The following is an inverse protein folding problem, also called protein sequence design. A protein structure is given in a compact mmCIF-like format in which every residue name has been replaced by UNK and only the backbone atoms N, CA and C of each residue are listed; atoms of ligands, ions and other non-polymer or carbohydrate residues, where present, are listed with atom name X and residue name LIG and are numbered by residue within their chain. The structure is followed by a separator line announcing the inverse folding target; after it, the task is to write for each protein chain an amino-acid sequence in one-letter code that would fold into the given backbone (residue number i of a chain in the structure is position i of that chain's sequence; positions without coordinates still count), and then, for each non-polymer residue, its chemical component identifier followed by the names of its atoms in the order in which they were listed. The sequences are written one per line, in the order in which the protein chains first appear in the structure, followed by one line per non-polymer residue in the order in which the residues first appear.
data_IF_025814842773
#
_entry.id   IF_025814842773
#
_cell.length_a   1.000
_cell.length_b   1.000
_cell.length_c   1.000
_cell.angle_alpha   90.00
_cell.angle_beta   90.00
_cell.angle_gamma   90.00
#
_symmetry.space_group_name_H-M   'P 1'
#
loop_
_entity.id
_entity.type
_entity.pdbx_description
1 polymer ?
#
# COMPACT_ATOMS: atom_id res chain seq x y z
N UNK A 1 -8.73 10.86 -61.17
CA UNK A 1 -8.62 11.42 -60.05
C UNK A 1 -9.09 9.79 -59.12
N UNK A 2 -8.11 9.18 -58.80
CA UNK A 2 -9.00 7.69 -58.73
C UNK A 2 -8.71 7.76 -56.82
N UNK A 3 -9.32 7.98 -56.09
CA UNK A 3 -9.54 7.22 -54.57
C UNK A 3 -8.46 6.83 -54.34
N UNK A 4 -7.29 7.26 -53.47
CA UNK A 4 -6.60 6.51 -52.49
C UNK A 4 -7.24 6.24 -50.90
N UNK A 5 -7.89 7.27 -50.79
CA UNK A 5 -8.67 7.30 -49.38
C UNK A 5 -9.03 6.09 -48.35
N UNK A 6 -9.86 5.43 -49.25
CA UNK A 6 -10.12 3.79 -48.38
C UNK A 6 -9.09 2.81 -47.83
N UNK A 7 -8.01 3.09 -48.35
CA UNK A 7 -6.90 2.23 -47.87
C UNK A 7 -6.07 2.51 -46.62
N UNK A 8 -6.06 3.48 -46.34
CA UNK A 8 -5.14 4.26 -45.18
C UNK A 8 -6.13 3.90 -44.03
N UNK A 9 -7.43 4.20 -44.02
CA UNK A 9 -8.45 3.91 -43.09
C UNK A 9 -8.88 2.53 -42.43
N UNK A 10 -8.40 1.56 -43.31
CA UNK A 10 -8.46 0.30 -43.13
C UNK A 10 -7.61 -0.85 -42.27
N UNK A 11 -6.67 0.15 -42.86
CA UNK A 11 -5.57 -0.09 -41.71
C UNK A 11 -4.98 0.59 -40.23
N UNK A 12 -5.62 1.52 -40.19
CA UNK A 12 -5.73 1.97 -38.58
C UNK A 12 -6.17 1.38 -37.97
N UNK A 13 -7.64 0.95 -38.26
CA UNK A 13 -8.79 0.27 -37.47
C UNK A 13 -8.40 -1.32 -36.97
N UNK A 14 -7.64 -1.67 -38.10
CA UNK A 14 -6.75 -2.97 -37.41
C UNK A 14 -5.42 -3.22 -37.05
N UNK A 15 -4.54 -1.83 -36.63
CA UNK A 15 -3.31 -2.08 -36.03
C UNK A 15 -4.13 -1.53 -34.61
N UNK A 16 -5.39 -0.24 -34.39
CA UNK A 16 -5.91 -0.13 -33.12
C UNK A 16 -6.62 -1.10 -32.54
N UNK A 17 -7.28 -2.20 -33.20
CA UNK A 17 -7.48 -3.46 -32.72
C UNK A 17 -6.87 -4.59 -32.05
N UNK A 18 -5.38 -4.10 -32.47
CA UNK A 18 -4.25 -5.30 -31.46
C UNK A 18 -3.79 -4.39 -30.70
N UNK A 19 -3.21 -3.69 -30.27
CA UNK A 19 -2.83 -2.66 -29.60
C UNK A 19 -3.91 -2.62 -28.08
N UNK A 20 -5.31 -2.39 -28.68
CA UNK A 20 -6.28 -2.27 -27.37
C UNK A 20 -5.84 -3.21 -26.54
N UNK A 21 -5.83 -4.41 -26.78
CA UNK A 21 -6.02 -5.56 -25.32
C UNK A 21 -4.71 -5.42 -24.56
N UNK A 22 -3.21 -4.98 -25.00
CA UNK A 22 -1.94 -5.02 -24.25
C UNK A 22 -2.27 -3.83 -23.57
N UNK A 23 -2.78 -2.53 -24.20
CA UNK A 23 -3.28 -1.51 -23.28
C UNK A 23 -4.29 -1.64 -21.82
N UNK A 24 -5.31 -2.18 -22.68
CA UNK A 24 -6.47 -2.68 -21.35
C UNK A 24 -5.50 -3.98 -20.50
N UNK A 25 -4.49 -4.73 -20.68
CA UNK A 25 -3.50 -5.79 -19.73
C UNK A 25 -3.26 -5.00 -18.55
N UNK A 26 -2.26 -3.86 -19.06
CA UNK A 26 -1.32 -2.75 -18.20
C UNK A 26 -1.95 -2.07 -17.28
N UNK A 27 -3.43 -1.47 -17.79
CA UNK A 27 -4.51 -0.91 -16.81
C UNK A 27 -4.71 -1.79 -15.51
N UNK A 28 -5.55 -3.13 -16.07
CA UNK A 28 -6.01 -4.36 -15.09
C UNK A 28 -4.80 -4.37 -14.13
N UNK A 29 -3.76 -4.93 -14.43
CA UNK A 29 -2.36 -4.98 -13.78
C UNK A 29 -2.11 -4.00 -12.71
N UNK A 30 -2.27 -2.87 -13.27
CA UNK A 30 -2.14 -1.14 -12.00
C UNK A 30 -3.15 -1.40 -11.16
N UNK A 31 -4.69 -1.72 -11.46
CA UNK A 31 -5.76 -1.24 -10.53
C UNK A 31 -5.51 -2.91 -9.71
N UNK A 32 -5.24 -3.91 -10.33
CA UNK A 32 -5.24 -5.04 -9.57
C UNK A 32 -3.78 -5.10 -8.10
N UNK A 33 -2.91 -3.95 -8.47
CA UNK A 33 -1.85 -4.10 -7.60
C UNK A 33 -2.17 -2.64 -6.21
N UNK A 34 -2.79 -1.78 -7.14
CA UNK A 34 -3.28 -0.59 -6.27
C UNK A 34 -4.80 -1.42 -4.97
N UNK A 35 -5.81 -2.46 -5.49
CA UNK A 35 -6.30 -2.78 -4.85
C UNK A 35 -5.67 -3.95 -3.55
N UNK A 36 -4.91 -4.47 -4.01
CA UNK A 36 -4.03 -5.16 -3.57
C UNK A 36 -3.42 -4.48 -2.30
N UNK A 37 -2.92 -3.20 -2.49
CA UNK A 37 -2.16 -2.70 -1.68
C UNK A 37 -3.33 -1.92 -0.37
N UNK A 38 -4.01 -1.66 -1.13
CA UNK A 38 -5.30 -0.65 -0.08
C UNK A 38 -5.86 -1.50 0.65
N UNK A 39 -6.05 -3.12 0.15
CA UNK A 39 -6.61 -4.50 1.02
C UNK A 39 -5.47 -4.28 2.42
N UNK A 40 -4.07 -4.31 2.20
CA UNK A 40 -3.14 -4.59 2.75
C UNK A 40 -2.82 -3.47 3.85
N UNK A 41 -2.90 -2.33 3.19
CA UNK A 41 -2.77 -0.96 4.14
C UNK A 41 -4.19 -1.31 5.34
N UNK A 42 -5.33 -1.40 5.25
CA UNK A 42 -6.90 -1.47 5.18
C UNK A 42 -6.41 -2.68 6.44
N UNK A 43 -6.15 -3.95 6.17
CA UNK A 43 -5.35 -4.60 6.96
C UNK A 43 -4.10 -4.88 8.23
N UNK A 44 -3.34 -3.77 8.21
CA UNK A 44 -2.65 -3.33 8.81
C UNK A 44 -3.51 -2.26 9.75
N UNK A 45 -4.23 -1.44 9.29
CA UNK A 45 -4.87 -0.33 10.45
C UNK A 45 -5.86 -0.87 10.78
N UNK A 46 -6.60 -2.30 10.68
CA UNK A 46 -7.10 -2.59 11.59
C UNK A 46 -6.66 -3.13 12.64
N UNK A 47 -5.61 -4.14 12.20
CA UNK A 47 -4.78 -4.78 13.10
C UNK A 47 -4.12 -3.64 14.20
N UNK A 48 -3.92 -2.84 13.36
CA UNK A 48 -3.13 -1.42 14.54
C UNK A 48 -4.30 -1.16 15.53
N UNK A 49 -6.12 -0.64 14.64
CA UNK A 49 -6.90 -0.26 15.90
C UNK A 49 -7.52 -1.50 17.24
N UNK A 50 -7.57 -2.56 16.64
CA UNK A 50 -7.64 -3.76 17.32
C UNK A 50 -6.36 -4.02 18.27
N UNK A 51 -5.12 -3.42 18.26
CA UNK A 51 -4.32 -3.51 19.20
C UNK A 51 -4.33 -3.35 20.73
N UNK A 52 -4.71 -3.77 21.53
CA UNK A 52 -4.42 -3.17 23.01
C UNK A 52 -2.67 -3.34 23.07
N UNK A 53 -2.61 -1.69 23.13
CA UNK A 53 -1.09 -1.54 23.70
C UNK A 53 -0.49 -2.35 24.82
N UNK A 54 -1.34 -2.69 25.80
CA UNK A 54 -1.18 -3.10 26.75
C UNK A 54 -1.22 -5.36 26.49
N UNK A 55 -1.42 -5.45 25.55
CA UNK A 55 -1.33 -7.22 25.55
C UNK A 55 0.02 -7.41 24.71
N UNK A 56 0.71 -6.86 24.16
CA UNK A 56 1.98 -7.52 23.71
C UNK A 56 2.25 -8.37 22.68
N UNK A 57 0.70 -8.58 22.04
CA UNK A 57 0.66 -9.48 20.95
C UNK A 57 0.72 -9.01 19.60
N UNK A 58 0.94 -7.99 19.32
CA UNK A 58 0.81 -7.21 17.78
C UNK A 58 1.83 -7.99 17.04
N UNK A 59 3.60 -7.61 17.81
CA UNK A 59 4.51 -7.81 17.32
C UNK A 59 4.70 -9.65 16.95
N UNK A 60 3.65 -10.37 17.05
CA UNK A 60 3.52 -11.67 16.60
C UNK A 60 2.68 -12.16 15.87
N UNK A 61 2.16 -10.74 14.91
CA UNK A 61 0.92 -10.64 14.28
C UNK A 61 1.70 -11.84 12.87
N UNK A 62 0.93 -11.86 12.11
CA UNK A 62 1.04 -11.86 10.40
C UNK A 62 1.19 -10.61 9.64
N UNK A 63 0.05 -9.60 10.37
CA UNK A 63 -0.10 -8.48 9.96
C UNK A 63 0.96 -7.54 10.33
N UNK A 64 1.98 -7.89 11.39
CA UNK A 64 3.17 -7.37 12.27
C UNK A 64 4.32 -7.60 11.14
N UNK A 65 4.24 -9.19 10.83
CA UNK A 65 5.19 -9.51 9.63
C UNK A 65 5.37 -8.87 8.38
N UNK A 66 4.14 -8.65 7.51
CA UNK A 66 4.28 -8.74 6.55
C UNK A 66 4.58 -6.50 6.40
N UNK A 67 3.78 -5.89 7.51
CA UNK A 67 4.04 -4.50 7.94
C UNK A 67 5.46 -4.12 7.62
N UNK A 68 6.46 -4.93 8.76
CA UNK A 68 7.94 -4.84 9.50
C UNK A 68 9.07 -4.89 7.95
N UNK A 69 8.35 -5.63 6.60
CA UNK A 69 9.14 -5.51 5.49
C UNK A 69 8.72 -4.14 4.91
N UNK A 70 7.79 -3.55 5.33
CA UNK A 70 8.00 -1.98 4.96
C UNK A 70 8.36 -1.16 5.66
N UNK A 71 8.62 -1.30 7.02
CA UNK A 71 8.77 -0.35 7.87
C UNK A 71 10.47 -0.04 7.96
N UNK A 72 10.78 1.45 8.17
CA UNK A 72 12.08 2.26 8.46
C UNK A 72 12.50 1.34 9.57
N UNK A 73 13.73 1.03 9.22
CA UNK A 73 14.80 0.34 10.64
C UNK A 73 14.57 1.12 12.03
N UNK A 74 14.56 2.35 12.09
CA UNK A 74 14.37 2.76 13.22
C UNK A 74 13.46 2.99 13.93
N UNK A 75 12.35 2.30 13.20
CA UNK A 75 10.62 2.32 13.85
C UNK A 75 10.89 1.33 14.19
N UNK A 76 10.64 0.34 13.26
CA UNK A 76 11.32 -1.41 14.04
C UNK A 76 12.24 -1.63 15.01
N UNK A 77 13.06 -1.14 15.45
CA UNK A 77 13.84 -0.57 16.84
C UNK A 77 13.35 -0.64 18.12
N UNK A 78 12.38 0.64 17.77
CA UNK A 78 11.97 1.54 18.87
C UNK A 78 10.61 0.68 19.04
N UNK A 79 10.26 0.16 18.08
CA UNK A 79 8.52 -0.98 18.27
C UNK A 79 8.93 -2.28 19.05
N UNK A 80 10.22 -2.78 18.84
CA UNK A 80 10.92 -3.91 19.01
C UNK A 80 11.46 -4.01 20.42
N UNK A 81 11.70 -2.92 21.02
CA UNK A 81 12.74 -2.50 22.15
C UNK A 81 11.85 -2.93 23.63
N UNK A 82 12.26 -3.45 24.08
CA UNK A 82 11.94 -3.91 25.14
C UNK A 82 11.26 -2.71 26.07
N UNK A 83 9.86 -3.07 26.94
CA UNK A 83 9.10 -1.95 27.53
C UNK A 83 9.79 -1.28 28.51
N UNK A 84 10.66 -0.53 28.48
CA UNK A 84 11.32 0.10 29.40
C UNK A 84 10.35 1.23 29.66
N UNK A 85 9.66 1.53 31.11
CA UNK A 85 8.97 2.56 31.20
C UNK A 85 9.44 3.46 30.74
N UNK A 86 8.22 3.81 29.32
CA UNK A 86 8.45 5.21 28.42
C UNK A 86 7.57 6.32 29.41
N UNK A 87 8.32 6.88 30.65
CA UNK A 87 7.45 8.19 31.04
C UNK A 87 6.91 9.49 29.55
N UNK A 88 5.90 8.79 29.22
CA UNK A 88 4.92 9.98 28.11
C UNK A 88 5.40 11.51 28.56
N UNK A 89 6.26 12.00 28.02
CA UNK A 89 6.10 13.70 27.21
C UNK A 89 4.95 13.55 26.09
N UNK A 90 3.20 14.12 26.13
CA UNK A 90 2.80 14.88 25.47
C UNK A 90 1.88 13.93 24.53
N UNK A 91 1.85 12.86 24.38
CA UNK A 91 1.04 11.95 23.59
C UNK A 91 0.19 10.59 23.92
N UNK A 92 -0.18 10.88 25.18
CA UNK A 92 -0.89 9.75 26.21
C UNK A 92 -0.39 8.20 25.74
N UNK A 93 -1.64 7.32 26.40
CA UNK A 93 -0.86 5.88 26.49
C UNK A 93 -0.39 5.27 24.85
N UNK A 94 -0.81 5.81 24.10
CA UNK A 94 -0.93 5.34 22.79
C UNK A 94 0.06 5.64 21.70
N UNK A 95 1.32 5.78 22.39
CA UNK A 95 2.67 6.62 21.19
C UNK A 95 2.94 5.70 20.24
N UNK A 96 2.89 3.77 20.83
CA UNK A 96 3.51 2.66 19.87
C UNK A 96 2.03 2.79 18.44
N UNK A 97 1.35 2.89 19.28
CA UNK A 97 -0.16 2.73 18.20
C UNK A 97 0.05 3.69 17.25
N UNK A 98 0.06 5.08 17.45
CA UNK A 98 0.32 6.19 16.95
C UNK A 98 1.90 5.94 15.67
N UNK A 99 2.62 5.73 16.21
CA UNK A 99 3.88 5.23 15.83
C UNK A 99 3.79 4.29 14.33
N UNK A 100 2.99 3.17 14.82
CA UNK A 100 2.48 2.40 13.38
C UNK A 100 1.81 2.55 12.82
N UNK A 101 0.74 3.74 13.07
CA UNK A 101 -0.22 4.54 12.04
C UNK A 101 -0.08 5.43 11.25
N UNK A 102 1.40 6.09 11.64
CA UNK A 102 2.37 7.26 11.40
C UNK A 102 3.30 6.48 10.09
N UNK A 103 3.39 5.28 10.54
CA UNK A 103 4.13 4.25 9.04
C UNK A 103 3.39 3.86 8.21
N UNK A 104 2.55 3.66 8.64
CA UNK A 104 1.90 2.96 7.54
C UNK A 104 1.22 4.66 6.79
N UNK A 105 0.74 5.28 7.21
CA UNK A 105 0.67 6.66 6.49
C UNK A 105 1.33 7.01 5.41
N UNK A 106 2.47 6.92 5.40
CA UNK A 106 3.85 7.11 5.04
C UNK A 106 4.06 5.82 3.95
N UNK A 107 3.75 4.66 4.33
CA UNK A 107 3.57 3.46 3.21
C UNK A 107 2.60 3.81 2.20
N UNK A 108 1.50 4.44 2.80
CA UNK A 108 0.12 4.38 2.01
C UNK A 108 0.84 5.80 0.90
N UNK A 109 1.54 7.20 1.24
CA UNK A 109 2.02 8.26 0.51
C UNK A 109 2.85 7.37 -0.56
N UNK A 110 3.59 6.94 0.39
CA UNK A 110 5.16 5.96 -0.65
C UNK A 110 4.40 5.50 -2.00
N UNK A 111 2.93 4.36 -1.54
CA UNK A 111 2.63 4.06 -2.80
C UNK A 111 1.36 4.71 -4.08
N UNK A 112 1.15 6.17 -3.64
CA UNK A 112 0.75 7.30 -4.25
C UNK A 112 -0.53 6.73 -4.17
N UNK A 113 -1.28 5.99 -3.45
CA UNK A 113 -2.67 5.65 -3.12
C UNK A 113 -3.51 6.66 -2.45
N UNK A 114 -2.90 7.92 -2.25
CA UNK A 114 -3.08 9.70 -1.92
C UNK A 114 -2.47 10.84 -1.82
#
# INVERSE_FOLDING_TARGET
MEIAVPRITAVLGFIGGLITPWVKSRVAEREQRNEYRRKQLKAWRDAISDYEVWNNGFGSTPEYSSLRAHMLPDIIVKFEAPRTMYVAGGRGEDVRKHMLLDEVARIEKEWSLL
#
